data_IF_046304600641
#
_entry.id   IF_046304600641
#
_cell.length_a   1.000
_cell.length_b   1.000
_cell.length_c   1.000
_cell.angle_alpha   90.00
_cell.angle_beta   90.00
_cell.angle_gamma   90.00
#
_symmetry.space_group_name_H-M   'P 1'
#
loop_
_entity.id
_entity.type
_entity.pdbx_description
1 polymer ?
#
# COMPACT_ATOMS: atom_id res chain seq x y z
N UNK A 1 -15.10 -0.61 14.20
CA UNK A 1 -14.23 -0.06 14.41
C UNK A 1 -12.64 -0.65 14.17
N UNK A 2 -11.45 -0.77 13.44
CA UNK A 2 -10.13 -1.35 13.62
C UNK A 2 -9.71 -0.28 13.71
N UNK A 3 -9.26 -0.32 15.81
CA UNK A 3 -7.90 0.30 16.34
C UNK A 3 -7.12 0.51 15.47
N UNK A 4 -6.30 0.38 14.56
CA UNK A 4 -4.75 -0.09 14.09
C UNK A 4 -4.60 -1.28 14.08
N UNK A 5 -4.89 -2.50 12.99
CA UNK A 5 -4.44 -3.78 12.90
C UNK A 5 -3.50 -4.10 13.71
N UNK A 6 -3.76 -4.92 14.40
CA UNK A 6 -2.83 -5.59 15.43
C UNK A 6 -1.86 -6.54 14.71
N UNK A 7 -2.38 -6.95 13.24
CA UNK A 7 -2.06 -7.96 12.74
C UNK A 7 -1.59 -7.62 11.14
N UNK A 8 -0.37 -8.41 10.68
CA UNK A 8 -0.31 -8.10 9.26
C UNK A 8 -1.74 -7.99 8.40
N UNK A 9 -1.96 -7.17 7.37
CA UNK A 9 -3.20 -7.16 6.66
C UNK A 9 -2.38 -7.00 5.00
N UNK A 10 -3.12 -8.18 4.05
CA UNK A 10 -2.42 -7.93 2.73
C UNK A 10 -3.71 -7.82 1.97
N UNK A 11 -3.91 -6.16 1.03
CA UNK A 11 -4.97 -6.52 0.78
C UNK A 11 -4.63 -6.51 -0.96
N UNK A 12 -5.43 -7.02 -1.93
CA UNK A 12 -4.75 -7.53 -3.40
C UNK A 12 -5.83 -7.30 -4.57
N UNK A 13 -5.76 -6.81 -5.60
CA UNK A 13 -6.48 -6.64 -6.86
C UNK A 13 -5.35 -6.91 -7.92
N UNK A 14 -6.40 -7.75 -8.59
CA UNK A 14 -5.86 -7.86 -10.00
C UNK A 14 -6.31 -6.71 -10.96
N UNK A 15 -7.29 -5.94 -10.91
CA UNK A 15 -7.78 -5.38 -12.18
C UNK A 15 -8.39 -4.04 -11.20
N UNK A 16 -9.25 -3.71 -10.14
CA UNK A 16 -9.98 -3.20 -9.14
C UNK A 16 -8.72 -2.07 -8.53
N UNK A 17 -9.30 -1.28 -7.75
CA UNK A 17 -8.95 -0.58 -6.98
C UNK A 17 -9.08 -0.97 -5.65
N UNK A 18 -7.96 -1.24 -4.66
CA UNK A 18 -7.42 -1.20 -3.17
C UNK A 18 -7.86 0.43 -2.37
N UNK A 19 -8.90 0.50 -1.59
CA UNK A 19 -8.63 1.33 -0.74
C UNK A 19 -8.52 0.64 0.99
N UNK A 20 -7.54 1.24 1.57
CA UNK A 20 -7.74 0.89 3.03
C UNK A 20 -7.92 2.26 3.38
N UNK A 21 -8.98 2.23 4.23
CA UNK A 21 -9.69 3.37 4.80
C UNK A 21 -9.46 3.67 6.35
N UNK A 22 -8.61 3.55 6.88
CA UNK A 22 -8.19 4.35 9.19
C UNK A 22 -9.32 4.94 9.11
N UNK A 23 -10.22 5.71 8.65
CA UNK A 23 -11.47 6.50 9.03
C UNK A 23 -11.03 7.69 10.48
N UNK A 24 -10.06 8.48 10.18
CA UNK A 24 -9.54 9.07 11.24
C UNK A 24 -8.42 8.80 11.83
N UNK A 25 -8.54 7.43 12.26
CA UNK A 25 -7.69 6.59 13.28
C UNK A 25 -6.06 6.72 12.86
N UNK A 26 -5.21 6.54 13.52
CA UNK A 26 -3.96 6.75 14.06
C UNK A 26 -3.68 5.29 12.92
N UNK A 27 -2.43 5.75 11.87
CA UNK A 27 -1.66 5.20 11.23
C UNK A 27 -0.46 4.55 12.00
N UNK A 28 -0.34 3.18 12.29
CA UNK A 28 1.08 2.66 12.58
C UNK A 28 0.96 1.76 11.95
N UNK A 29 2.09 1.16 12.02
CA UNK A 29 3.13 -0.11 10.98
C UNK A 29 3.66 0.35 9.98
N UNK A 30 4.37 -0.73 9.38
CA UNK A 30 4.86 -0.71 8.20
C UNK A 30 3.96 -0.96 6.71
N UNK A 31 3.78 0.23 6.02
CA UNK A 31 2.89 -0.08 4.67
C UNK A 31 3.63 -0.32 3.47
N UNK A 32 3.60 -1.03 2.88
CA UNK A 32 4.01 -1.24 1.50
C UNK A 32 3.21 -1.04 0.55
N UNK A 33 3.02 -0.70 -1.11
CA UNK A 33 2.00 -0.19 -1.95
C UNK A 33 2.71 -0.79 -2.46
N UNK A 34 1.94 -1.81 -3.91
CA UNK A 34 2.58 -2.25 -5.02
C UNK A 34 1.50 -1.68 -6.11
N UNK A 35 2.22 -1.31 -6.99
CA UNK A 35 1.38 -0.95 -8.37
C UNK A 35 1.92 -1.57 -9.87
N UNK A 36 1.58 -1.92 -11.04
CA UNK A 36 1.84 -1.94 -12.07
C UNK A 36 2.17 -0.59 -13.06
N UNK A 37 3.69 -0.49 -13.33
CA UNK A 37 4.38 0.89 -13.91
C UNK A 37 3.29 1.14 -14.80
N UNK A 38 2.67 2.51 -15.35
CA UNK A 38 1.96 2.90 -16.21
C UNK A 38 0.12 2.06 -16.25
N UNK A 39 0.48 1.30 -15.60
CA UNK A 39 -1.29 0.85 -15.58
C UNK A 39 -2.08 0.83 -14.05
N UNK A 40 -1.54 0.53 -13.23
CA UNK A 40 -1.77 0.99 -11.78
C UNK A 40 -1.53 2.22 -11.30
N UNK A 41 -1.97 2.54 -9.99
CA UNK A 41 -1.91 4.10 -9.22
C UNK A 41 -1.99 3.87 -7.90
N UNK A 42 -0.45 4.74 -7.34
CA UNK A 42 -0.50 4.39 -5.83
C UNK A 42 -0.60 5.35 -5.20
N UNK A 43 -1.53 5.93 -4.40
CA UNK A 43 -1.80 7.07 -3.73
C UNK A 43 -1.81 6.56 -1.95
N UNK A 44 -1.30 7.58 -1.40
CA UNK A 44 -1.29 8.19 -0.03
C UNK A 44 -0.86 9.35 0.45
N UNK A 45 -1.23 9.38 1.44
CA UNK A 45 -1.03 10.43 2.70
C UNK A 45 -0.15 11.09 3.14
N UNK A 46 0.80 9.88 2.90
CA UNK A 46 1.62 10.17 3.85
C UNK A 46 3.30 10.22 2.95
N UNK A 47 4.32 10.29 2.54
CA UNK A 47 5.39 10.74 2.24
C UNK A 47 5.90 9.32 2.11
N UNK A 48 6.16 8.80 1.05
CA UNK A 48 7.28 7.62 1.34
C UNK A 48 8.12 7.71 1.25
N UNK A 49 9.07 6.35 2.53
CA UNK A 49 10.57 6.70 2.89
C UNK A 49 11.45 5.90 1.35
N UNK A 50 10.52 4.53 0.75
CA UNK A 50 11.45 4.07 -0.43
C UNK A 50 10.33 3.93 -1.29
N UNK A 51 11.09 3.85 -2.40
CA UNK A 51 10.41 4.45 -3.46
C UNK A 51 11.18 3.55 -4.76
N UNK A 52 10.75 2.10 -5.28
CA UNK A 52 11.56 1.48 -6.03
C UNK A 52 10.85 0.70 -7.32
N UNK A 53 11.32 0.58 -8.49
CA UNK A 53 10.57 -0.43 -9.33
C UNK A 53 11.09 -1.62 -9.71
N UNK A 54 10.35 -2.38 -9.69
CA UNK A 54 10.83 -3.78 -9.49
C UNK A 54 10.35 -4.64 -10.96
N UNK A 55 11.16 -5.44 -11.28
CA UNK A 55 10.63 -6.60 -12.59
C UNK A 55 10.51 -7.29 -12.44
N UNK A 56 9.35 -7.87 -12.43
CA UNK A 56 8.30 -9.67 -12.01
C UNK A 56 7.78 -9.88 -13.19
N UNK A 57 7.97 -11.49 -13.58
CA UNK A 57 7.28 -12.12 -14.80
C UNK A 57 7.46 -10.70 -15.98
N UNK A 58 8.48 -10.30 -16.34
CA UNK A 58 8.75 -9.38 -17.79
C UNK A 58 7.78 -8.32 -17.23
N UNK A 59 7.23 -7.92 -16.20
CA UNK A 59 6.12 -6.65 -16.11
C UNK A 59 6.77 -5.96 -15.15
N UNK A 60 7.20 -4.35 -14.71
CA UNK A 60 7.26 -3.62 -14.30
C UNK A 60 6.56 -3.28 -12.92
N UNK A 61 6.76 -3.20 -11.70
CA UNK A 61 5.91 -2.66 -10.83
C UNK A 61 6.80 -1.59 -9.78
N UNK A 62 6.16 -0.54 -9.21
CA UNK A 62 6.31 0.44 -8.51
C UNK A 62 6.21 0.09 -7.19
N UNK A 63 6.99 -0.09 -6.25
CA UNK A 63 7.04 -0.60 -4.88
C UNK A 63 7.39 1.18 -4.27
N UNK A 64 6.37 1.08 -3.03
CA UNK A 64 6.39 2.29 -2.80
C UNK A 64 6.40 2.08 -0.61
N UNK A 65 6.91 2.60 -0.24
CA UNK A 65 6.38 1.92 1.23
C UNK A 65 7.22 3.16 2.27
N UNK A 66 6.64 3.14 3.03
CA UNK A 66 6.86 3.87 4.58
C UNK A 66 6.64 2.98 5.59
N UNK A 67 7.04 3.59 6.63
CA UNK A 67 7.15 3.51 8.44
C UNK A 67 6.56 4.51 9.15
N UNK A 68 5.32 4.11 9.75
CA UNK A 68 4.54 4.85 10.51
C UNK A 68 4.74 5.02 12.25
N UNK A 69 5.28 5.05 13.16
CA UNK A 69 5.38 5.11 14.15
C UNK A 69 6.45 3.57 14.46
N UNK A 70 5.45 2.34 14.50
CA UNK A 70 6.62 1.23 14.64
C UNK A 70 6.58 0.00 13.55
N UNK A 71 7.31 -0.81 13.52
CA UNK A 71 7.51 -1.46 11.61
C UNK A 71 6.83 -2.46 11.62
N UNK A 72 5.24 -2.45 12.97
CA UNK A 72 4.29 -3.57 13.37
C UNK A 72 3.14 -3.21 13.31
N UNK A 73 1.88 -3.60 12.66
CA UNK A 73 2.20 -4.76 11.78
C UNK A 73 2.81 -4.09 10.38
N UNK A 74 2.53 -5.06 9.65
CA UNK A 74 2.81 -5.40 8.29
C UNK A 74 1.43 -4.89 7.17
N UNK A 75 1.59 -3.78 6.42
CA UNK A 75 0.42 -3.61 5.57
C UNK A 75 0.51 -3.76 4.40
N UNK A 76 0.36 -4.59 3.13
CA UNK A 76 0.48 -4.84 2.19
C UNK A 76 -0.78 -4.68 0.79
N UNK A 77 -0.54 -3.63 0.16
CA UNK A 77 -1.79 -2.73 -0.49
C UNK A 77 -1.24 -3.12 -2.26
N UNK A 78 -1.84 -4.11 -2.88
CA UNK A 78 -1.52 -4.43 -4.18
C UNK A 78 -2.56 -4.45 -5.32
N UNK A 79 -2.06 -3.80 -6.18
CA UNK A 79 -3.00 -4.01 -7.78
C UNK A 79 -2.43 -3.72 -8.62
N UNK A 80 -2.69 -4.54 -9.69
CA UNK A 80 -2.20 -4.55 -11.26
C UNK A 80 -2.37 -3.18 -12.19
N UNK A 81 -3.58 -3.03 -12.13
CA UNK A 81 -4.12 -1.73 -12.65
C UNK A 81 -5.26 -1.27 -12.38
N UNK A 82 -5.29 -1.31 -11.07
CA UNK A 82 -5.99 0.08 -10.31
C UNK A 82 -5.82 0.74 -9.53
N UNK A 83 -6.26 1.14 -8.49
CA UNK A 83 -5.29 2.31 -7.89
C UNK A 83 -5.33 1.98 -6.10
N UNK A 84 -3.70 1.13 -5.86
CA UNK A 84 -3.79 1.48 -4.44
C UNK A 84 -3.44 2.53 -3.90
N UNK A 85 -4.62 3.02 -3.05
CA UNK A 85 -5.45 4.13 -2.01
C UNK A 85 -5.51 3.85 -0.72
N UNK A 86 -4.36 4.89 0.03
CA UNK A 86 -4.56 4.77 1.89
C UNK A 86 -5.35 5.79 2.09
N UNK A 87 -6.46 6.19 2.63
CA UNK A 87 -7.12 7.15 3.28
C UNK A 87 -7.07 7.30 5.03
N UNK A 88 -6.92 8.54 5.58
CA UNK A 88 -6.76 8.79 6.81
C UNK A 88 -8.15 9.38 7.18
#
# INVERSE_FOLDING_TARGET
>A
MAKSSSYDLTLSSASGDVTLNYNGNDLSGFYEFTARVKKGRIISPVKFDKEEVIEKNGKKYDVKSFTKGNSSPIILIKTSSGTAKLIK
#
